data_IF_137419518174
#
_entry.id   IF_137419518174
#
_cell.length_a   1.000
_cell.length_b   1.000
_cell.length_c   1.000
_cell.angle_alpha   90.00
_cell.angle_beta   90.00
_cell.angle_gamma   90.00
#
_symmetry.space_group_name_H-M   'P 1'
#
loop_
_entity.id
_entity.type
_entity.pdbx_description
1 polymer ?
#
# COMPACT_ATOMS: atom_id res chain seq x y z
N UNK A 1 -7.49 -33.20 -4.01
CA UNK A 1 -6.25 -32.40 -4.10
C UNK A 1 -6.26 -31.19 -3.18
N UNK A 2 -5.25 -30.30 -3.27
CA UNK A 2 -5.13 -29.09 -2.46
C UNK A 2 -6.11 -28.00 -2.90
N UNK A 3 -6.22 -26.94 -2.09
CA UNK A 3 -7.12 -25.79 -2.31
C UNK A 3 -6.49 -24.50 -1.75
N UNK A 4 -6.66 -23.38 -2.48
CA UNK A 4 -6.12 -22.06 -2.11
C UNK A 4 -7.02 -21.30 -1.13
N UNK A 5 -6.41 -20.41 -0.34
CA UNK A 5 -7.10 -19.61 0.69
C UNK A 5 -7.90 -18.43 0.10
N UNK A 6 -8.99 -18.04 0.77
CA UNK A 6 -9.87 -16.91 0.43
C UNK A 6 -9.42 -15.57 1.06
N UNK A 7 -8.26 -15.56 1.73
CA UNK A 7 -7.72 -14.42 2.48
C UNK A 7 -6.21 -14.57 2.76
N UNK A 8 -5.55 -13.47 3.12
CA UNK A 8 -4.11 -13.40 3.42
C UNK A 8 -3.73 -12.16 4.24
N UNK A 9 -2.63 -12.23 5.01
CA UNK A 9 -2.14 -11.16 5.88
C UNK A 9 -1.27 -10.13 5.13
N UNK A 10 -1.47 -8.84 5.37
CA UNK A 10 -0.89 -7.76 4.56
C UNK A 10 -0.58 -6.46 5.32
N UNK A 11 0.26 -5.63 4.70
CA UNK A 11 0.57 -4.24 5.06
C UNK A 11 0.42 -3.36 3.82
N UNK A 12 0.11 -2.06 3.98
CA UNK A 12 -0.06 -1.12 2.86
C UNK A 12 0.30 0.34 3.19
N UNK A 13 0.42 1.16 2.14
CA UNK A 13 0.60 2.63 2.18
C UNK A 13 -0.44 3.28 1.27
N UNK A 14 -0.99 4.44 1.67
CA UNK A 14 -1.76 5.36 0.84
C UNK A 14 -0.95 6.63 0.59
N UNK A 15 -0.87 7.06 -0.66
CA UNK A 15 -0.40 8.39 -1.09
C UNK A 15 -1.57 9.11 -1.79
N UNK A 16 -2.20 10.06 -1.11
CA UNK A 16 -3.34 10.83 -1.63
C UNK A 16 -2.97 11.69 -2.85
N UNK A 17 -3.75 11.57 -3.94
CA UNK A 17 -3.70 12.49 -5.10
C UNK A 17 -4.82 13.52 -4.98
N UNK A 18 -4.48 14.79 -5.18
CA UNK A 18 -5.41 15.93 -5.21
C UNK A 18 -5.35 16.66 -6.57
N UNK A 19 -6.51 17.13 -7.06
CA UNK A 19 -6.61 17.98 -8.25
C UNK A 19 -6.28 19.46 -7.96
N UNK A 20 -6.48 19.91 -6.71
CA UNK A 20 -6.14 21.26 -6.23
C UNK A 20 -4.66 21.36 -5.80
N UNK A 21 -4.02 22.48 -6.13
CA UNK A 21 -2.64 22.79 -5.69
C UNK A 21 -2.54 23.19 -4.22
N UNK A 22 -3.61 23.75 -3.65
CA UNK A 22 -3.64 24.36 -2.30
C UNK A 22 -3.99 23.39 -1.16
N UNK A 23 -4.49 22.18 -1.46
CA UNK A 23 -4.90 21.19 -0.45
C UNK A 23 -3.69 20.52 0.23
N UNK A 24 -3.67 20.52 1.57
CA UNK A 24 -2.60 19.93 2.39
C UNK A 24 -2.78 18.42 2.67
N UNK A 25 -3.96 17.86 2.36
CA UNK A 25 -4.33 16.47 2.59
C UNK A 25 -3.49 15.48 1.75
N UNK A 26 -3.17 15.85 0.51
CA UNK A 26 -2.36 15.06 -0.44
C UNK A 26 -1.42 15.90 -1.29
N UNK A 27 -0.96 15.33 -2.40
CA UNK A 27 -0.02 15.93 -3.35
C UNK A 27 -0.62 16.04 -4.76
N UNK A 28 0.02 16.81 -5.64
CA UNK A 28 -0.24 16.77 -7.09
C UNK A 28 0.10 15.40 -7.67
N UNK A 29 -0.57 14.99 -8.76
CA UNK A 29 -0.50 13.61 -9.28
C UNK A 29 0.93 13.16 -9.65
N UNK A 30 1.77 14.05 -10.19
CA UNK A 30 3.18 13.77 -10.50
C UNK A 30 4.06 13.64 -9.24
N UNK A 31 3.77 14.42 -8.20
CA UNK A 31 4.49 14.40 -6.92
C UNK A 31 4.10 13.18 -6.08
N UNK A 32 2.82 12.81 -6.08
CA UNK A 32 2.30 11.59 -5.49
C UNK A 32 2.90 10.33 -6.14
N UNK A 33 2.97 10.29 -7.48
CA UNK A 33 3.59 9.20 -8.23
C UNK A 33 5.09 9.07 -7.91
N UNK A 34 5.82 10.18 -7.86
CA UNK A 34 7.24 10.20 -7.48
C UNK A 34 7.45 9.70 -6.04
N UNK A 35 6.65 10.21 -5.09
CA UNK A 35 6.69 9.75 -3.69
C UNK A 35 6.42 8.24 -3.58
N UNK A 36 5.38 7.75 -4.28
CA UNK A 36 5.04 6.32 -4.32
C UNK A 36 6.17 5.46 -4.90
N UNK A 37 6.81 5.89 -5.99
CA UNK A 37 7.95 5.19 -6.60
C UNK A 37 9.19 5.17 -5.68
N UNK A 38 9.53 6.28 -5.02
CA UNK A 38 10.74 6.33 -4.19
C UNK A 38 10.59 5.55 -2.87
N UNK A 39 9.38 5.43 -2.30
CA UNK A 39 9.15 4.55 -1.13
C UNK A 39 9.01 3.08 -1.54
N UNK A 40 8.41 2.78 -2.70
CA UNK A 40 8.33 1.42 -3.27
C UNK A 40 9.73 0.80 -3.36
N UNK A 41 10.69 1.47 -4.02
CA UNK A 41 12.04 0.91 -4.16
C UNK A 41 12.79 0.78 -2.82
N UNK A 42 12.41 1.54 -1.78
CA UNK A 42 12.98 1.45 -0.43
C UNK A 42 12.31 0.36 0.43
N UNK A 43 11.00 0.14 0.33
CA UNK A 43 10.31 -0.95 1.06
C UNK A 43 10.43 -2.32 0.36
N UNK A 44 10.60 -2.36 -0.96
CA UNK A 44 10.77 -3.61 -1.73
C UNK A 44 12.13 -4.28 -1.48
N UNK A 45 13.21 -3.50 -1.34
CA UNK A 45 14.55 -4.02 -1.01
C UNK A 45 14.69 -4.49 0.45
N UNK A 46 13.81 -4.05 1.35
CA UNK A 46 13.76 -4.44 2.76
C UNK A 46 12.33 -4.31 3.33
N UNK A 47 11.52 -5.39 3.34
CA UNK A 47 10.15 -5.39 3.81
C UNK A 47 10.03 -5.32 5.35
N UNK A 48 11.11 -5.51 6.10
CA UNK A 48 11.12 -5.28 7.56
C UNK A 48 11.09 -3.78 7.90
N UNK A 49 11.62 -2.93 7.01
CA UNK A 49 11.54 -1.46 7.11
C UNK A 49 10.19 -0.89 6.64
N UNK A 50 9.31 -1.70 6.02
CA UNK A 50 7.98 -1.27 5.57
C UNK A 50 7.19 -0.60 6.71
N UNK A 51 7.22 -1.16 7.92
CA UNK A 51 6.48 -0.64 9.07
C UNK A 51 7.01 0.68 9.63
N UNK A 52 8.32 0.95 9.48
CA UNK A 52 8.94 2.23 9.83
C UNK A 52 8.67 3.30 8.75
N UNK A 53 8.72 2.92 7.47
CA UNK A 53 8.50 3.83 6.33
C UNK A 53 7.03 4.21 6.20
N UNK A 54 6.10 3.25 6.28
CA UNK A 54 4.66 3.50 6.19
C UNK A 54 4.18 4.46 7.29
N UNK A 55 4.67 4.29 8.52
CA UNK A 55 4.33 5.13 9.69
C UNK A 55 4.74 6.61 9.52
N UNK A 56 5.79 6.89 8.74
CA UNK A 56 6.19 8.26 8.37
C UNK A 56 5.52 8.77 7.08
N UNK A 57 5.49 7.95 6.02
CA UNK A 57 5.22 8.40 4.65
C UNK A 57 3.77 8.19 4.19
N UNK A 58 2.99 7.29 4.79
CA UNK A 58 1.58 7.07 4.41
C UNK A 58 0.66 8.17 4.95
N UNK A 59 -0.31 8.61 4.12
CA UNK A 59 -1.35 9.58 4.51
C UNK A 59 -2.57 8.93 5.16
N UNK A 60 -2.73 7.61 5.14
CA UNK A 60 -3.80 6.90 5.86
C UNK A 60 -3.41 6.68 7.34
N UNK A 61 -3.70 7.68 8.18
CA UNK A 61 -3.44 7.65 9.63
C UNK A 61 -4.14 6.51 10.37
N UNK A 62 -5.20 5.92 9.78
CA UNK A 62 -5.91 4.76 10.34
C UNK A 62 -5.10 3.46 10.28
N UNK A 63 -4.12 3.34 9.39
CA UNK A 63 -3.20 2.19 9.33
C UNK A 63 -1.73 2.57 9.59
N UNK A 64 -1.28 3.77 9.22
CA UNK A 64 0.09 4.25 9.43
C UNK A 64 0.50 4.24 10.90
N UNK A 65 -0.39 4.66 11.80
CA UNK A 65 -0.19 4.63 13.26
C UNK A 65 -0.18 3.19 13.83
N UNK A 66 -0.63 2.21 13.06
CA UNK A 66 -0.50 0.75 13.29
C UNK A 66 0.59 0.11 12.40
N UNK A 67 1.60 0.88 11.96
CA UNK A 67 2.78 0.44 11.21
C UNK A 67 2.43 -0.01 9.77
N UNK A 68 1.32 0.50 9.22
CA UNK A 68 0.80 0.16 7.88
C UNK A 68 0.04 -1.16 7.82
N UNK A 69 -0.10 -1.89 8.94
CA UNK A 69 -0.71 -3.22 8.97
C UNK A 69 -2.23 -3.16 8.72
N UNK A 70 -2.73 -4.03 7.83
CA UNK A 70 -4.15 -4.30 7.62
C UNK A 70 -4.64 -5.56 8.37
N UNK A 71 -3.72 -6.45 8.76
CA UNK A 71 -4.05 -7.81 9.21
C UNK A 71 -4.45 -8.69 8.03
N UNK A 72 -5.35 -9.65 8.26
CA UNK A 72 -5.91 -10.48 7.19
C UNK A 72 -6.91 -9.71 6.32
N UNK A 73 -6.63 -9.62 5.01
CA UNK A 73 -7.49 -9.01 3.99
C UNK A 73 -8.34 -10.10 3.35
N UNK A 74 -9.68 -9.92 3.37
CA UNK A 74 -10.65 -10.79 2.72
C UNK A 74 -10.89 -10.30 1.28
N UNK A 75 -11.14 -11.23 0.34
CA UNK A 75 -11.53 -10.88 -1.02
C UNK A 75 -12.82 -10.03 -1.05
N UNK A 76 -12.81 -8.94 -1.84
CA UNK A 76 -13.92 -7.98 -1.99
C UNK A 76 -13.90 -6.80 -1.01
N UNK A 77 -12.96 -6.74 -0.06
CA UNK A 77 -12.85 -5.62 0.89
C UNK A 77 -12.18 -4.38 0.27
N UNK A 78 -11.21 -4.58 -0.62
CA UNK A 78 -10.37 -3.55 -1.24
C UNK A 78 -10.76 -3.31 -2.71
N UNK A 79 -10.12 -2.33 -3.34
CA UNK A 79 -10.23 -2.06 -4.78
C UNK A 79 -9.77 -3.27 -5.62
N UNK A 80 -10.33 -3.42 -6.83
CA UNK A 80 -9.98 -4.52 -7.75
C UNK A 80 -8.51 -4.49 -8.19
N UNK A 81 -7.92 -3.30 -8.33
CA UNK A 81 -6.48 -3.11 -8.62
C UNK A 81 -5.61 -3.51 -7.42
N UNK A 82 -6.03 -3.13 -6.21
CA UNK A 82 -5.35 -3.48 -4.95
C UNK A 82 -5.37 -5.00 -4.71
N UNK A 83 -6.53 -5.64 -4.90
CA UNK A 83 -6.70 -7.09 -4.76
C UNK A 83 -5.82 -7.86 -5.77
N UNK A 84 -5.83 -7.45 -7.05
CA UNK A 84 -4.98 -8.05 -8.09
C UNK A 84 -3.48 -7.96 -7.75
N UNK A 85 -3.04 -6.82 -7.20
CA UNK A 85 -1.66 -6.58 -6.80
C UNK A 85 -1.25 -7.27 -5.49
N UNK A 86 -2.19 -7.60 -4.61
CA UNK A 86 -1.96 -8.30 -3.33
C UNK A 86 -1.96 -9.83 -3.50
N UNK A 87 -2.98 -10.39 -4.15
CA UNK A 87 -3.17 -11.86 -4.19
C UNK A 87 -2.15 -12.60 -5.07
N UNK A 88 -1.38 -11.89 -5.91
CA UNK A 88 -0.23 -12.45 -6.64
C UNK A 88 1.06 -12.61 -5.81
N UNK A 89 1.16 -11.97 -4.63
CA UNK A 89 2.37 -11.93 -3.80
C UNK A 89 2.61 -13.22 -3.02
N UNK A 90 3.87 -13.60 -2.86
CA UNK A 90 4.31 -14.64 -1.91
C UNK A 90 4.39 -14.09 -0.46
N UNK A 91 4.52 -14.96 0.55
CA UNK A 91 4.69 -14.55 1.95
C UNK A 91 5.95 -13.67 2.14
N UNK A 92 5.77 -12.47 2.71
CA UNK A 92 6.83 -11.48 2.90
C UNK A 92 7.15 -10.62 1.66
N UNK A 93 6.52 -10.87 0.51
CA UNK A 93 6.82 -10.19 -0.77
C UNK A 93 6.10 -8.84 -0.90
N UNK A 94 6.66 -7.95 -1.72
CA UNK A 94 6.18 -6.57 -1.98
C UNK A 94 5.75 -6.42 -3.45
N UNK A 95 4.68 -5.66 -3.67
CA UNK A 95 4.10 -5.38 -5.00
C UNK A 95 4.86 -4.27 -5.79
N UNK A 96 4.27 -3.08 -5.90
CA UNK A 96 4.56 -2.02 -6.86
C UNK A 96 3.74 -0.76 -6.53
N UNK A 97 3.84 0.29 -7.35
CA UNK A 97 2.94 1.46 -7.28
C UNK A 97 1.61 1.10 -7.97
N UNK A 98 0.56 0.94 -7.16
CA UNK A 98 -0.80 0.56 -7.61
C UNK A 98 -1.70 1.80 -7.61
N UNK A 99 -2.31 2.14 -8.74
CA UNK A 99 -3.21 3.30 -8.85
C UNK A 99 -4.68 2.93 -8.55
N UNK A 100 -5.36 3.77 -7.77
CA UNK A 100 -6.76 3.62 -7.34
C UNK A 100 -7.47 5.00 -7.25
N UNK A 101 -8.74 5.03 -6.86
CA UNK A 101 -9.55 6.27 -6.82
C UNK A 101 -9.04 7.37 -5.87
N UNK A 102 -8.24 7.00 -4.85
CA UNK A 102 -7.65 7.92 -3.87
C UNK A 102 -6.29 8.50 -4.32
N UNK A 103 -5.67 7.92 -5.35
CA UNK A 103 -4.29 8.18 -5.77
C UNK A 103 -3.50 6.88 -5.91
N UNK A 104 -2.37 6.79 -5.20
CA UNK A 104 -1.44 5.67 -5.29
C UNK A 104 -1.34 4.86 -3.99
N UNK A 105 -1.17 3.56 -4.11
CA UNK A 105 -0.99 2.61 -3.02
C UNK A 105 0.24 1.72 -3.26
N UNK A 106 0.89 1.29 -2.18
CA UNK A 106 1.99 0.31 -2.19
C UNK A 106 1.60 -0.80 -1.20
N UNK A 107 1.78 -2.07 -1.58
CA UNK A 107 1.26 -3.22 -0.83
C UNK A 107 2.36 -4.27 -0.58
N UNK A 108 2.39 -4.81 0.62
CA UNK A 108 3.23 -5.91 1.08
C UNK A 108 2.35 -7.07 1.61
N UNK A 109 2.66 -8.32 1.25
CA UNK A 109 2.17 -9.50 1.95
C UNK A 109 3.10 -9.82 3.13
N UNK A 110 2.54 -10.30 4.26
CA UNK A 110 3.28 -10.54 5.50
C UNK A 110 3.62 -12.03 5.71
N UNK A 111 4.59 -12.30 6.60
CA UNK A 111 5.10 -13.66 6.93
C UNK A 111 4.13 -14.46 7.80
#
# INVERSE_FOLDING_TARGET
>A
GPLGSDSKKASHILIKVKSKKSDKEGLDDKEAKQKAEEIQKEVSKDPSKFGEIAKKESMDTGSAKKDGELGYVLKGQTDKDFEKALFKLKDGEVSEVVKSSFGYHIIKADK
#
